data_IF_727849378592
#
_entry.id   IF_727849378592
#
_cell.length_a   1.000
_cell.length_b   1.000
_cell.length_c   1.000
_cell.angle_alpha   90.00
_cell.angle_beta   90.00
_cell.angle_gamma   90.00
#
_symmetry.space_group_name_H-M   'P 1'
#
loop_
_entity.id
_entity.type
_entity.pdbx_description
1 polymer ?
#
# COMPACT_ATOMS: atom_id res chain seq x y z
N UNK A 1 10.09 -16.83 -8.10
CA UNK A 1 11.15 -15.95 -6.99
C UNK A 1 9.84 -15.27 -6.22
N UNK A 2 9.36 -16.47 -5.03
CA UNK A 2 8.59 -15.61 -4.31
C UNK A 2 9.18 -14.96 -3.21
N UNK A 3 10.37 -14.31 -3.00
CA UNK A 3 10.55 -13.46 -2.68
C UNK A 3 10.42 -11.71 -2.32
N UNK A 4 10.17 -11.63 -3.79
CA UNK A 4 9.26 -10.54 -4.35
C UNK A 4 8.02 -10.10 -3.86
N UNK A 5 7.47 -11.14 -3.45
CA UNK A 5 5.71 -11.51 -2.41
C UNK A 5 6.21 -10.86 -1.31
N UNK A 6 6.78 -11.87 -0.91
CA UNK A 6 7.19 -11.77 0.87
C UNK A 6 7.53 -10.49 1.42
N UNK A 7 8.64 -9.81 0.24
CA UNK A 7 9.14 -8.30 0.39
C UNK A 7 8.13 -7.31 0.60
N UNK A 8 6.95 -7.61 -0.23
CA UNK A 8 6.57 -7.17 -0.14
C UNK A 8 5.26 -7.19 0.63
N UNK A 9 4.71 -8.40 1.15
CA UNK A 9 4.61 -8.66 2.52
C UNK A 9 4.45 -8.31 4.01
N UNK A 10 6.31 -7.79 3.52
CA UNK A 10 6.57 -7.27 4.89
C UNK A 10 6.39 -6.02 5.04
N UNK A 11 7.12 -5.15 3.83
CA UNK A 11 6.94 -3.76 3.89
C UNK A 11 5.46 -3.37 3.91
N UNK A 12 4.59 -3.80 3.55
CA UNK A 12 3.12 -3.40 3.64
C UNK A 12 2.99 -3.53 4.85
N UNK A 13 3.06 -4.65 5.98
CA UNK A 13 2.98 -5.10 7.37
C UNK A 13 3.52 -4.06 8.02
N UNK A 14 4.77 -3.53 7.74
CA UNK A 14 5.60 -2.39 8.31
C UNK A 14 4.68 -1.04 8.25
N UNK A 15 4.51 -1.14 7.21
CA UNK A 15 3.86 0.38 6.89
C UNK A 15 2.38 0.60 7.53
N UNK A 16 1.60 -0.53 7.71
CA UNK A 16 0.28 -0.83 8.39
C UNK A 16 0.42 -0.77 9.85
N UNK A 17 1.48 -1.10 10.53
CA UNK A 17 1.89 -0.51 11.78
C UNK A 17 2.30 0.47 12.05
N UNK A 18 3.08 1.30 11.11
CA UNK A 18 3.67 2.32 11.36
C UNK A 18 2.40 3.34 11.43
N UNK A 19 1.08 3.37 10.31
CA UNK A 19 0.08 3.82 10.32
C UNK A 19 -0.42 3.92 11.40
N UNK A 20 -0.49 2.46 12.05
CA UNK A 20 -1.38 2.29 13.15
C UNK A 20 -1.08 3.01 14.80
N UNK A 21 0.67 3.38 14.20
CA UNK A 21 1.17 3.86 15.48
C UNK A 21 1.24 5.17 15.43
N UNK A 22 1.21 6.00 14.52
CA UNK A 22 0.86 7.30 14.70
C UNK A 22 -0.68 7.86 15.13
N UNK A 23 -1.48 6.78 14.88
CA UNK A 23 -3.48 6.88 15.40
C UNK A 23 -3.02 6.64 16.86
N UNK A 24 -1.81 5.83 17.31
CA UNK A 24 -1.83 5.29 18.68
C UNK A 24 -0.82 6.93 19.46
N UNK A 25 -0.25 7.21 19.41
CA UNK A 25 0.47 8.35 19.70
C UNK A 25 -0.11 9.44 19.57
N UNK A 26 -1.58 9.53 19.13
CA UNK A 26 -2.05 10.78 18.79
C UNK A 26 -1.82 11.82 17.62
N UNK A 27 -0.65 11.10 17.06
CA UNK A 27 0.52 12.38 15.73
C UNK A 27 -0.25 12.27 14.69
N UNK A 28 -1.46 13.48 14.83
CA UNK A 28 -2.11 13.80 13.53
C UNK A 28 -1.46 14.91 12.50
N UNK A 29 0.01 15.33 13.22
CA UNK A 29 0.53 16.51 12.21
C UNK A 29 0.65 15.43 10.96
N UNK A 30 0.43 16.62 9.78
CA UNK A 30 0.81 16.23 8.09
C UNK A 30 1.43 17.15 7.79
N UNK A 31 2.52 16.35 6.90
CA UNK A 31 3.87 17.69 6.23
C UNK A 31 3.12 17.70 5.25
N UNK A 32 2.30 19.68 5.22
CA UNK A 32 2.38 20.23 4.03
C UNK A 32 3.52 20.55 2.91
N UNK A 33 4.28 20.27 3.14
CA UNK A 33 5.88 21.51 2.26
C UNK A 33 5.11 20.28 1.02
N UNK A 34 5.76 21.66 -0.07
CA UNK A 34 5.85 21.17 -1.71
C UNK A 34 6.43 19.79 -2.10
N UNK A 35 7.54 19.47 -0.94
CA UNK A 35 7.93 18.06 -1.33
C UNK A 35 7.48 17.14 -1.51
N UNK A 36 6.82 16.87 -0.02
CA UNK A 36 6.02 16.07 0.19
C UNK A 36 4.75 15.99 -0.76
N UNK A 37 4.08 17.41 -1.19
CA UNK A 37 2.98 17.28 -2.25
C UNK A 37 3.38 16.55 -3.27
N UNK A 38 4.77 17.06 -3.73
CA UNK A 38 5.06 16.52 -5.27
C UNK A 38 5.56 15.19 -5.07
N UNK A 39 6.17 14.70 -3.62
CA UNK A 39 6.30 13.55 -3.73
C UNK A 39 5.18 12.32 -4.18
N UNK A 40 4.11 12.58 -3.31
CA UNK A 40 2.81 12.04 -3.40
C UNK A 40 2.27 12.02 -4.65
N UNK A 41 2.70 13.15 -5.90
CA UNK A 41 2.10 13.01 -6.80
C UNK A 41 2.69 12.28 -8.03
N UNK A 42 3.72 12.31 -7.43
CA UNK A 42 5.00 11.05 -8.16
C UNK A 42 4.89 9.82 -7.68
N UNK A 43 4.25 9.28 -6.60
CA UNK A 43 3.92 7.66 -6.50
C UNK A 43 2.60 7.58 -7.13
N UNK A 44 2.00 8.57 -7.29
CA UNK A 44 0.54 8.81 -7.63
C UNK A 44 0.30 8.37 -9.10
N UNK A 45 1.06 8.99 -9.59
CA UNK A 45 1.11 8.50 -11.44
C UNK A 45 1.88 7.54 -11.33
N UNK A 46 3.26 7.18 -11.00
CA UNK A 46 3.77 6.19 -11.21
C UNK A 46 3.18 4.50 -10.90
N UNK A 47 2.09 4.62 -10.26
CA UNK A 47 1.31 3.47 -9.66
C UNK A 47 0.12 3.78 -10.52
N UNK A 48 -0.76 4.95 -11.27
CA UNK A 48 -1.36 4.15 -11.86
C UNK A 48 -1.05 3.64 -13.17
N UNK A 49 0.21 4.18 -13.79
CA UNK A 49 0.88 4.11 -14.82
C UNK A 49 0.82 2.21 -14.75
N UNK A 50 1.52 1.70 -13.45
CA UNK A 50 1.56 0.58 -13.44
C UNK A 50 0.59 -0.37 -13.44
N UNK A 51 -0.56 0.43 -12.65
CA UNK A 51 -2.40 -0.24 -12.95
C UNK A 51 -2.39 -0.13 -14.15
N UNK A 52 -2.33 0.69 -15.15
CA UNK A 52 -2.11 0.23 -16.59
C UNK A 52 -1.59 -0.52 -17.74
N UNK A 53 -0.28 -1.32 -17.16
CA UNK A 53 0.46 -2.28 -18.07
C UNK A 53 -0.15 -3.58 -16.92
N UNK A 54 -0.35 -3.64 -15.55
CA UNK A 54 -0.72 -5.14 -15.02
C UNK A 54 -2.06 -5.62 -15.42
N UNK A 55 -1.98 -6.64 -16.58
CA UNK A 55 -2.71 -7.27 -16.98
C UNK A 55 -3.03 -8.56 -16.19
N UNK A 56 -2.76 -9.14 -15.21
CA UNK A 56 -2.92 -10.07 -14.09
C UNK A 56 -3.99 -9.17 -12.94
N UNK A 57 -4.94 -9.57 -12.66
CA UNK A 57 -5.89 -9.42 -12.01
C UNK A 57 -5.69 -9.65 -10.18
N UNK A 58 -4.68 -10.38 -10.32
CA UNK A 58 -4.09 -10.23 -8.69
C UNK A 58 -3.15 -9.23 -8.16
N UNK A 59 -2.28 -8.80 -8.86
CA UNK A 59 -1.01 -8.14 -9.11
C UNK A 59 -1.85 -6.89 -8.93
N UNK A 60 -2.96 -6.12 -10.04
CA UNK A 60 -3.45 -5.05 -10.54
C UNK A 60 -4.30 -4.52 -8.94
N UNK A 61 -4.87 -5.81 -7.96
CA UNK A 61 -5.76 -5.70 -7.10
C UNK A 61 -4.62 -4.96 -5.78
N UNK A 62 -3.16 -5.83 -5.86
CA UNK A 62 -2.05 -4.58 -5.15
C UNK A 62 -1.73 -3.45 -5.49
N UNK A 63 -1.54 -3.03 -6.96
CA UNK A 63 -1.51 -1.74 -6.80
C UNK A 63 -2.28 -1.20 -7.10
N UNK A 64 -3.86 -1.10 -6.99
CA UNK A 64 -5.09 -0.50 -6.81
C UNK A 64 -4.61 0.00 -4.98
N UNK A 65 -4.72 -1.13 -4.04
CA UNK A 65 -4.78 -0.99 -2.58
C UNK A 65 -3.63 0.23 -2.19
N UNK A 66 -2.39 0.00 -3.18
CA UNK A 66 -1.33 0.94 -2.64
C UNK A 66 -1.58 2.13 -3.54
N UNK A 67 -2.41 2.40 -4.96
CA UNK A 67 -2.81 3.77 -5.11
C UNK A 67 -3.55 4.26 -4.70
N UNK A 68 -4.46 3.71 -3.92
CA UNK A 68 -5.69 4.21 -2.73
C UNK A 68 -5.03 5.22 -1.75
N UNK A 69 -3.69 3.93 -0.79
CA UNK A 69 -3.26 4.46 0.14
C UNK A 69 -2.22 5.87 -0.36
N UNK A 70 -1.72 6.36 -1.32
CA UNK A 70 -0.93 7.29 -2.26
C UNK A 70 -1.84 8.53 -2.03
N UNK A 71 -3.20 8.16 -2.95
CA UNK A 71 -3.83 8.87 -2.91
C UNK A 71 -4.87 9.36 -1.97
N UNK A 72 -4.77 9.13 -0.90
CA UNK A 72 -5.03 9.33 0.59
C UNK A 72 -4.04 9.95 1.09
N UNK A 73 -2.99 9.93 0.74
CA UNK A 73 -1.77 10.43 1.42
C UNK A 73 -1.49 12.30 0.87
N UNK A 74 -1.92 11.76 -0.41
CA UNK A 74 -1.77 13.17 -1.39
C UNK A 74 -2.52 14.19 -1.14
N UNK A 75 -4.45 13.84 -0.92
CA UNK A 75 -5.30 14.55 -0.47
C UNK A 75 -4.82 15.57 0.88
N UNK A 76 -4.43 14.46 1.87
CA UNK A 76 -3.68 14.97 3.32
C UNK A 76 -2.54 15.99 3.13
N UNK A 77 -2.17 15.99 2.03
CA UNK A 77 -0.97 16.63 1.78
C UNK A 77 -1.04 18.07 1.15
N UNK A 78 -1.97 17.74 0.35
CA UNK A 78 -2.77 19.40 -0.24
C UNK A 78 -3.46 19.91 0.60
N UNK A 79 -4.24 19.02 1.63
CA UNK A 79 -5.76 19.43 2.77
C UNK A 79 -4.84 20.35 3.81
N UNK A 80 -4.24 21.40 3.87
CA UNK A 80 -3.88 22.24 5.05
C UNK A 80 -4.71 22.08 6.13
N UNK A 81 -5.90 22.52 6.17
CA UNK A 81 -7.16 23.22 6.84
C UNK A 81 -7.57 21.88 7.28
N UNK A 82 -7.44 20.38 7.15
CA UNK A 82 -8.23 19.12 7.27
C UNK A 82 -8.37 18.81 8.88
N UNK A 83 -9.38 18.49 9.33
CA UNK A 83 -9.82 18.59 10.73
C UNK A 83 -9.00 17.28 11.25
N UNK A 84 -8.60 17.52 12.60
CA UNK A 84 -7.74 16.30 13.01
C UNK A 84 -8.90 14.95 13.14
N UNK A 85 -10.14 14.88 13.44
CA UNK A 85 -11.24 13.68 13.50
C UNK A 85 -11.01 12.53 11.96
N UNK A 86 -11.05 14.15 10.78
CA UNK A 86 -10.72 13.48 9.26
C UNK A 86 -9.42 13.12 9.25
N UNK A 87 -8.10 12.96 9.81
CA UNK A 87 -7.34 13.05 9.48
C UNK A 87 -6.49 11.56 10.43
N UNK A 88 -7.24 11.35 11.73
CA UNK A 88 -7.68 9.95 12.12
C UNK A 88 -8.21 8.67 11.37
N UNK A 89 -9.37 9.19 10.68
CA UNK A 89 -9.88 8.35 10.10
C UNK A 89 -9.33 8.17 8.68
N UNK A 90 -8.75 9.06 8.01
CA UNK A 90 -8.11 8.53 6.69
C UNK A 90 -6.07 7.31 7.39
N UNK A 91 -6.08 7.93 8.02
CA UNK A 91 -4.64 7.20 8.83
C UNK A 91 -5.71 5.33 9.41
N UNK A 92 -6.61 5.18 10.20
CA UNK A 92 -7.20 4.22 10.36
C UNK A 92 -7.35 3.66 9.03
N UNK A 93 -7.89 4.32 7.90
CA UNK A 93 -8.21 3.30 6.62
C UNK A 93 -6.92 3.24 5.64
N UNK A 94 -5.68 3.81 6.37
CA UNK A 94 -5.20 3.87 5.12
C UNK A 94 -4.36 2.45 5.94
N UNK A 95 -4.01 1.95 7.62
CA UNK A 95 -4.03 1.19 8.21
C UNK A 95 -4.39 -0.07 7.29
N UNK A 96 -5.80 0.07 7.37
CA UNK A 96 -6.19 -1.46 6.64
C UNK A 96 -6.19 -1.60 5.41
N UNK A 97 -5.45 -0.23 4.58
CA UNK A 97 -5.72 -0.67 3.36
C UNK A 97 -4.08 -1.43 3.15
N UNK A 98 -3.07 -0.98 3.98
CA UNK A 98 -1.85 -1.40 4.10
C UNK A 98 -1.77 -3.08 4.55
N UNK A 99 -2.74 -3.35 5.41
CA UNK A 99 -2.80 -4.94 5.84
C UNK A 99 -3.33 -5.60 4.75
N UNK A 100 -4.66 -5.22 4.20
CA UNK A 100 -5.33 -5.68 2.89
C UNK A 100 -4.11 -5.63 1.61
N UNK A 101 -3.01 -5.23 1.57
CA UNK A 101 -2.15 -5.10 0.58
C UNK A 101 -0.88 -5.86 0.93
N UNK A 102 -0.77 -6.25 1.84
CA UNK A 102 -0.08 -7.32 2.94
C UNK A 102 -0.38 -9.00 2.66
N UNK A 103 -2.24 -9.06 2.57
CA UNK A 103 -2.55 -10.34 2.93
C UNK A 103 -2.89 -10.48 0.85
N UNK A 104 -2.63 -9.55 -0.40
CA UNK A 104 -2.82 -9.60 -1.39
C UNK A 104 -1.26 -10.08 -1.78
N UNK A 105 0.00 -9.28 -1.02
CA UNK A 105 0.93 -9.88 -1.72
C UNK A 105 1.37 -11.52 -1.18
N UNK A 106 0.72 -11.72 -0.06
CA UNK A 106 1.23 -12.68 0.37
C UNK A 106 0.53 -13.65 -0.45
N UNK A 107 -0.95 -13.80 -0.61
CA UNK A 107 -1.58 -14.69 -1.84
C UNK A 107 -1.03 -14.83 -2.75
N UNK A 108 -0.53 -13.69 -3.02
CA UNK A 108 -0.25 -13.92 -4.50
C UNK A 108 1.67 -14.58 -4.75
N UNK A 109 2.39 -14.39 -3.94
CA UNK A 109 3.58 -15.02 -3.22
C UNK A 109 3.69 -17.04 -3.17
N UNK A 110 2.25 -16.88 -2.33
CA UNK A 110 1.66 -18.90 -1.78
C UNK A 110 1.26 -19.46 -3.14
N UNK A 111 0.29 -18.58 -4.08
CA UNK A 111 0.16 -19.58 -4.87
C UNK A 111 0.67 -19.52 -6.23
N UNK A 112 1.91 -18.75 -6.38
CA UNK A 112 3.35 -19.18 -7.49
C UNK A 112 3.73 -20.16 -7.09
N UNK A 113 4.32 -20.43 -5.20
CA UNK A 113 5.25 -21.22 -4.86
C UNK A 113 4.35 -23.00 -4.86
N UNK A 114 2.78 -22.96 -5.16
CA UNK A 114 2.01 -24.11 -5.15
C UNK A 114 2.05 -24.68 -6.45
N UNK A 115 2.14 -23.55 -7.49
CA UNK A 115 2.29 -24.01 -8.62
C UNK A 115 3.60 -24.34 -9.27
N UNK A 116 4.95 -23.95 -8.60
CA UNK A 116 6.20 -24.74 -8.85
C UNK A 116 6.35 -26.07 -7.93
N UNK A 117 5.89 -26.44 -7.12
CA UNK A 117 6.13 -27.50 -6.18
C UNK A 117 5.51 -28.77 -6.83
N UNK A 118 4.12 -28.50 -7.26
CA UNK A 118 3.18 -29.44 -8.19
C UNK A 118 4.04 -29.74 -9.08
N UNK A 119 4.68 -28.89 -10.06
CA UNK A 119 5.09 -29.25 -11.23
C UNK A 119 6.69 -30.05 -11.04
N UNK A 120 7.12 -29.99 -10.09
CA UNK A 120 8.22 -30.58 -9.45
C UNK A 120 7.97 -32.62 -9.19
N UNK A 121 6.73 -32.65 -8.54
CA UNK A 121 6.18 -33.64 -8.36
C UNK A 121 6.46 -34.81 -9.11
N UNK A 122 5.82 -34.44 -10.61
CA UNK A 122 5.12 -35.19 -11.56
C UNK A 122 6.35 -35.40 -12.84
N UNK A 123 7.52 -35.04 -12.22
CA UNK A 123 9.14 -35.18 -13.29
C UNK A 123 10.15 -36.25 -11.94
#
# INVERSE_FOLDING_TARGET
MPLWGICGAILCSYLAYVSYAHVRQGEFTWSHDLLSIVTYAVWVLLIAGLISETRCLRERLFFVLVFANFTLGFVLAVWAEAPFEMVRKVREISSALWALAAIASLVVALSRGRSTAEKKADV
#
